data_IF_197502629587
#
_entry.id   IF_197502629587
#
_cell.length_a   1.000
_cell.length_b   1.000
_cell.length_c   1.000
_cell.angle_alpha   90.00
_cell.angle_beta   90.00
_cell.angle_gamma   90.00
#
_symmetry.space_group_name_H-M   'P 1'
#
loop_
_entity.id
_entity.type
_entity.pdbx_description
1 polymer ?
#
# COMPACT_ATOMS: atom_id res chain seq x y z
N UNK A 1 -20.03 -6.60 23.43
CA UNK A 1 -18.35 -7.03 24.38
C UNK A 1 -17.26 -6.87 23.23
N UNK A 2 -16.00 -6.59 22.96
CA UNK A 2 -15.16 -6.03 22.12
C UNK A 2 -13.93 -6.75 21.84
N UNK A 3 -13.75 -7.83 20.95
CA UNK A 3 -12.41 -8.86 20.66
C UNK A 3 -11.39 -7.52 19.99
N UNK A 4 -10.09 -7.44 21.03
CA UNK A 4 -9.17 -6.68 20.23
C UNK A 4 -8.89 -7.80 18.75
N UNK A 5 -8.69 -7.01 17.96
CA UNK A 5 -8.53 -7.61 16.38
C UNK A 5 -7.07 -6.60 16.06
N UNK A 6 -5.82 -7.63 15.60
CA UNK A 6 -4.90 -7.18 14.96
C UNK A 6 -5.35 -6.44 13.51
N UNK A 7 -4.89 -5.62 13.32
CA UNK A 7 -5.30 -4.97 12.12
C UNK A 7 -3.38 -4.18 11.53
N UNK A 8 -3.16 -4.75 10.30
CA UNK A 8 -1.78 -4.31 9.71
C UNK A 8 -2.50 -2.71 9.34
N UNK A 9 -0.80 -1.89 9.16
CA UNK A 9 -0.57 -0.53 9.22
C UNK A 9 -1.54 -0.33 7.39
N UNK A 10 -1.80 0.69 7.46
CA UNK A 10 -2.09 1.34 5.49
C UNK A 10 -0.96 1.01 4.78
N UNK A 11 0.14 1.28 5.40
CA UNK A 11 1.39 0.82 4.27
C UNK A 11 1.32 -0.29 3.93
N UNK A 12 1.50 -1.09 5.25
CA UNK A 12 1.60 -2.75 5.07
C UNK A 12 0.31 -3.11 4.06
N UNK A 13 -0.79 -2.93 4.11
CA UNK A 13 -1.89 -3.09 3.16
C UNK A 13 -1.88 -1.91 1.66
N UNK A 14 -1.16 -1.56 1.17
CA UNK A 14 -1.04 -1.15 0.30
C UNK A 14 0.17 -1.29 -0.33
N UNK A 15 1.04 -2.01 0.41
CA UNK A 15 1.71 -3.51 -0.29
C UNK A 15 1.74 -4.34 -0.73
N UNK A 16 0.64 -4.82 0.28
CA UNK A 16 -0.37 -6.01 -0.24
C UNK A 16 -1.57 -6.35 -1.27
N UNK A 17 -1.95 -4.91 -1.45
CA UNK A 17 -2.91 -4.56 -2.88
C UNK A 17 -1.62 -4.63 -3.84
N UNK A 18 -1.14 -4.12 -4.03
CA UNK A 18 0.23 -4.20 -5.41
C UNK A 18 0.73 -5.58 -5.16
N UNK A 19 0.93 -6.39 -4.12
CA UNK A 19 1.46 -7.61 -4.31
C UNK A 19 0.46 -8.71 -4.89
N UNK A 20 -1.26 -8.30 -4.29
CA UNK A 20 -2.04 -9.44 -4.93
C UNK A 20 -3.06 -8.84 -6.48
N UNK A 21 -2.07 -7.43 -7.16
CA UNK A 21 -2.57 -7.05 -8.23
C UNK A 21 -3.55 -7.51 -9.04
N UNK A 22 -2.79 -9.09 -9.36
CA UNK A 22 -3.54 -9.96 -10.22
C UNK A 22 -4.44 -10.76 -9.46
N UNK A 23 -5.13 -10.53 -8.18
CA UNK A 23 -6.02 -11.11 -7.59
C UNK A 23 -7.31 -10.12 -7.62
N UNK A 24 -7.12 -8.99 -7.22
CA UNK A 24 -7.82 -7.78 -6.77
C UNK A 24 -8.46 -6.73 -7.60
N UNK A 25 -6.87 -6.87 -8.68
CA UNK A 25 -7.19 -5.80 -10.25
C UNK A 25 -6.19 -4.72 -9.53
N UNK A 26 -5.49 -3.94 -10.35
CA UNK A 26 -4.46 -3.05 -10.61
C UNK A 26 -5.26 -1.30 -10.07
N UNK A 27 -6.69 -1.74 -10.62
CA UNK A 27 -7.00 -0.42 -10.22
C UNK A 27 -7.52 -0.05 -8.73
N UNK A 28 -7.93 -1.04 -8.11
CA UNK A 28 -8.25 -1.18 -6.78
C UNK A 28 -7.02 -0.76 -5.73
N UNK A 29 -5.67 -1.34 -6.62
CA UNK A 29 -4.60 -1.01 -6.08
C UNK A 29 -4.24 0.30 -6.06
N UNK A 30 -4.75 1.28 -7.50
CA UNK A 30 -4.21 2.38 -7.75
C UNK A 30 -5.22 3.27 -6.85
N UNK A 31 -6.36 2.90 -6.68
CA UNK A 31 -7.57 3.81 -6.03
C UNK A 31 -7.12 3.78 -4.49
N UNK A 32 -6.31 2.77 -3.37
CA UNK A 32 -5.60 2.40 -2.56
C UNK A 32 -5.00 3.51 -2.42
N UNK A 33 -3.73 3.90 -3.23
CA UNK A 33 -2.94 4.58 -3.03
C UNK A 33 -3.36 5.97 -3.59
N UNK A 34 -4.82 6.14 -3.96
CA UNK A 34 -4.86 7.47 -4.40
C UNK A 34 -5.35 8.17 -3.10
N UNK A 35 -6.42 7.35 -2.17
CA UNK A 35 -7.14 7.54 -0.89
C UNK A 35 -5.54 7.80 0.30
N UNK A 36 -4.63 6.83 -0.15
CA UNK A 36 -3.27 6.96 0.95
C UNK A 36 -3.08 8.38 1.05
N UNK A 37 -2.85 8.74 -0.66
CA UNK A 37 -2.66 10.24 -0.48
C UNK A 37 -3.21 11.38 0.23
N UNK A 38 -4.34 11.19 -0.26
CA UNK A 38 -5.18 12.31 0.72
C UNK A 38 -4.80 12.19 1.94
N UNK A 39 -4.76 11.11 2.60
CA UNK A 39 -4.60 11.14 4.38
C UNK A 39 -3.63 12.14 4.60
N UNK A 40 -4.00 13.11 5.71
CA UNK A 40 -3.24 13.96 6.30
C UNK A 40 -1.81 12.33 7.02
N UNK A 41 -0.56 13.18 6.78
CA UNK A 41 0.26 12.57 7.51
C UNK A 41 0.76 10.86 6.65
N UNK A 42 1.23 11.33 5.17
CA UNK A 42 1.00 10.03 4.04
C UNK A 42 2.64 9.84 4.02
N UNK A 43 3.23 8.65 4.78
CA UNK A 43 4.64 8.21 4.76
C UNK A 43 4.74 7.78 3.68
N UNK A 44 5.34 7.71 2.75
CA UNK A 44 5.42 7.12 1.52
C UNK A 44 6.65 6.10 1.83
N UNK A 45 7.81 6.78 2.19
CA UNK A 45 9.07 5.52 2.64
C UNK A 45 8.48 4.27 3.51
N UNK A 46 7.49 4.13 4.36
CA UNK A 46 7.19 3.25 5.02
C UNK A 46 6.55 2.22 4.11
N UNK A 47 5.62 2.82 3.08
CA UNK A 47 5.45 1.92 1.59
C UNK A 47 6.27 0.65 0.92
N UNK A 48 7.69 1.83 1.27
CA UNK A 48 9.15 1.66 0.36
C UNK A 48 9.11 0.37 1.64
N UNK A 49 9.31 0.37 2.58
CA UNK A 49 9.97 -0.58 3.49
C UNK A 49 9.00 -1.59 3.32
N UNK A 50 7.72 -1.94 3.82
CA UNK A 50 7.02 -3.22 3.67
C UNK A 50 7.24 -3.40 2.70
N UNK A 51 6.98 -3.19 1.23
CA UNK A 51 7.27 -3.14 -0.29
C UNK A 51 8.92 -4.03 -0.34
N UNK A 52 9.83 -3.84 0.00
CA UNK A 52 11.20 -4.45 -0.18
C UNK A 52 10.35 -5.88 0.89
N UNK A 53 10.00 -6.04 2.58
CA UNK A 53 10.16 -7.05 3.08
C UNK A 53 8.96 -7.97 1.92
N UNK A 54 7.88 -7.61 1.14
CA UNK A 54 6.92 -7.64 0.60
C UNK A 54 7.60 -8.45 -0.36
N UNK A 55 8.59 -7.88 -0.93
CA UNK A 55 9.46 -8.53 -2.25
C UNK A 55 8.88 -7.42 -3.92
N UNK A 56 8.21 -6.50 -3.54
CA UNK A 56 7.25 -5.56 -4.39
C UNK A 56 7.85 -4.39 -4.97
N UNK A 57 8.92 -4.03 -4.23
CA UNK A 57 9.50 -2.75 -4.48
C UNK A 57 9.82 -2.36 -5.67
N UNK A 58 10.00 -3.28 -6.46
CA UNK A 58 10.49 -2.48 -8.35
C UNK A 58 8.91 -2.21 -9.23
N UNK A 59 7.85 -3.31 -8.41
CA UNK A 59 6.39 -3.40 -9.07
C UNK A 59 5.72 -1.39 -8.61
N UNK A 60 5.96 -1.40 -7.30
CA UNK A 60 5.26 -0.33 -6.89
C UNK A 60 5.94 0.90 -6.74
N UNK A 61 7.40 0.80 -7.12
CA UNK A 61 8.13 2.14 -7.34
C UNK A 61 7.53 3.35 -8.28
N UNK A 62 7.51 2.74 -9.72
CA UNK A 62 6.89 3.76 -10.66
C UNK A 62 5.64 4.35 -10.31
N UNK A 63 4.36 3.78 -9.63
CA UNK A 63 3.28 4.34 -8.72
C UNK A 63 3.43 5.29 -7.99
N UNK A 64 4.58 5.17 -7.14
CA UNK A 64 4.92 5.90 -6.04
C UNK A 64 5.40 6.88 -6.77
N UNK A 65 6.61 7.16 -7.36
CA UNK A 65 7.11 8.32 -8.14
C UNK A 65 6.22 9.35 -8.89
N UNK A 66 5.06 8.66 -9.91
CA UNK A 66 4.23 9.09 -10.34
C UNK A 66 3.24 9.89 -9.41
N UNK A 67 2.91 9.50 -8.40
CA UNK A 67 2.15 9.91 -7.49
C UNK A 67 2.72 11.20 -6.30
N UNK A 68 3.60 11.82 -7.07
CA UNK A 68 4.52 12.25 -5.37
C UNK A 68 4.25 13.63 -6.65
#
# INVERSE_FOLDING_TARGET
>A
EGVPIRVFSPEKTLADCFKYRNKIGLDVALEALRAYRRRHGARFNSILEYARICRIEKVIRPFLEASI
#
